data_IF_663989548806
#
_entry.id   IF_663989548806
#
_cell.length_a   1.000
_cell.length_b   1.000
_cell.length_c   1.000
_cell.angle_alpha   90.00
_cell.angle_beta   90.00
_cell.angle_gamma   90.00
#
_symmetry.space_group_name_H-M   'P 1'
#
loop_
_entity.id
_entity.type
_entity.pdbx_description
1 polymer ?
#
# COMPACT_ATOMS: atom_id res chain seq x y z
N UNK A 1 3.50 -1.68 23.79
CA UNK A 1 4.68 -0.32 23.29
C UNK A 1 6.07 -1.35 22.83
N UNK A 2 6.85 -2.42 23.22
CA UNK A 2 7.75 -3.16 23.20
C UNK A 2 7.72 -4.03 22.13
N UNK A 3 6.58 -4.16 21.75
CA UNK A 3 6.09 -5.57 20.33
C UNK A 3 6.42 -4.70 19.14
N UNK A 4 6.06 -3.69 18.74
CA UNK A 4 6.04 -2.61 17.66
C UNK A 4 7.48 -2.43 17.57
N UNK A 5 8.40 -2.32 18.42
CA UNK A 5 9.52 -1.73 18.23
C UNK A 5 10.56 -3.06 17.52
N UNK A 6 10.00 -4.14 18.18
CA UNK A 6 10.93 -5.63 17.93
C UNK A 6 10.35 -6.09 16.46
N UNK A 7 9.13 -5.33 15.89
CA UNK A 7 8.54 -5.81 14.79
C UNK A 7 9.46 -4.80 13.54
N UNK A 8 9.70 -3.32 13.92
CA UNK A 8 10.41 -2.66 13.58
C UNK A 8 11.80 -3.04 13.36
N UNK A 9 12.50 -3.52 14.53
CA UNK A 9 14.22 -3.84 14.16
C UNK A 9 14.16 -5.15 13.22
N UNK A 10 13.21 -5.97 13.66
CA UNK A 10 12.94 -6.95 12.61
C UNK A 10 12.97 -7.04 11.44
N UNK A 11 12.26 -5.72 10.73
CA UNK A 11 12.28 -5.69 9.46
C UNK A 11 13.06 -4.93 8.87
N UNK A 12 13.91 -4.34 9.70
CA UNK A 12 15.19 -3.23 9.66
C UNK A 12 16.59 -4.11 8.89
N UNK A 13 16.29 -5.33 10.35
CA UNK A 13 17.33 -6.52 10.02
C UNK A 13 16.91 -7.27 8.81
N UNK A 14 15.55 -7.25 8.48
CA UNK A 14 15.55 -8.44 7.43
C UNK A 14 15.82 -7.74 5.97
N UNK A 15 14.90 -6.27 6.09
CA UNK A 15 15.69 -5.10 4.43
C UNK A 15 17.06 -5.28 4.73
N UNK A 16 18.00 -5.04 5.84
CA UNK A 16 19.45 -4.99 5.52
C UNK A 16 19.89 -6.17 5.01
N UNK A 17 19.34 -7.67 5.47
CA UNK A 17 19.74 -9.06 4.62
C UNK A 17 19.42 -9.23 3.12
N UNK A 18 18.06 -8.44 2.83
CA UNK A 18 17.41 -8.55 1.46
C UNK A 18 18.63 -7.23 0.78
N UNK A 19 19.39 -6.19 1.04
CA UNK A 19 19.83 -5.46 0.41
C UNK A 19 21.56 -5.75 0.34
N UNK A 20 21.68 -7.09 0.90
CA UNK A 20 22.98 -7.34 1.11
C UNK A 20 23.06 -8.47 0.08
N UNK A 21 21.77 -9.47 -0.09
CA UNK A 21 22.02 -10.31 -1.24
C UNK A 21 21.81 -10.04 -2.53
N UNK A 22 21.18 -9.03 -2.18
CA UNK A 22 20.90 -8.18 -3.72
C UNK A 22 21.85 -7.17 -4.42
N UNK A 23 23.34 -6.77 -3.38
CA UNK A 23 24.16 -5.82 -3.97
C UNK A 23 25.06 -6.08 -5.41
N UNK A 24 24.79 -7.65 -5.93
CA UNK A 24 25.72 -8.04 -6.71
C UNK A 24 25.36 -8.04 -8.57
N UNK A 25 23.48 -7.43 -8.42
CA UNK A 25 23.04 -7.42 -9.63
C UNK A 25 21.80 -5.87 -10.05
N UNK A 26 22.77 -5.25 -10.74
CA UNK A 26 22.05 -3.83 -10.99
C UNK A 26 20.75 -4.07 -11.05
N UNK A 27 20.65 -5.34 -11.72
CA UNK A 27 19.10 -5.36 -12.18
C UNK A 27 17.82 -5.19 -11.15
N UNK A 28 18.48 -5.65 -10.10
CA UNK A 28 17.33 -6.02 -8.66
C UNK A 28 17.58 -5.06 -7.90
N UNK A 29 18.29 -3.69 -8.07
CA UNK A 29 18.36 -2.90 -6.75
C UNK A 29 16.79 -1.61 -7.32
N UNK A 30 16.44 -1.66 -8.66
CA UNK A 30 15.53 -0.89 -8.34
C UNK A 30 14.09 -1.40 -7.97
N UNK A 31 13.45 -3.15 -8.26
CA UNK A 31 12.80 -3.93 -7.49
C UNK A 31 12.95 -3.86 -6.43
N UNK A 32 14.40 -3.99 -5.39
CA UNK A 32 14.79 -3.74 -4.03
C UNK A 32 13.66 -2.52 -3.54
N UNK A 33 14.35 -1.28 -4.56
CA UNK A 33 14.14 0.05 -3.64
C UNK A 33 12.49 0.19 -3.52
N UNK A 34 11.76 -0.83 -4.85
CA UNK A 34 10.08 -0.70 -4.83
C UNK A 34 9.50 -1.26 -3.60
N UNK A 35 10.02 -2.32 -3.22
CA UNK A 35 9.62 -3.16 -2.11
C UNK A 35 9.63 -2.73 -0.99
N UNK A 36 10.61 -1.86 -0.54
CA UNK A 36 11.50 -0.58 0.69
C UNK A 36 9.88 0.58 0.92
N UNK A 37 9.85 1.07 -0.53
CA UNK A 37 9.06 2.06 -0.42
C UNK A 37 7.20 1.71 -0.44
N UNK A 38 7.00 0.35 -0.61
CA UNK A 38 5.83 -0.18 -0.31
C UNK A 38 5.58 -0.71 1.34
N UNK A 39 6.94 -1.33 1.96
CA UNK A 39 7.06 -0.84 2.91
C UNK A 39 6.99 -0.26 3.75
N UNK A 40 7.23 0.77 3.36
CA UNK A 40 7.38 2.60 4.51
C UNK A 40 5.73 2.76 3.90
N UNK A 41 5.06 2.69 2.81
CA UNK A 41 3.84 3.26 2.63
C UNK A 41 2.53 2.25 3.53
N UNK A 42 2.90 1.15 3.89
CA UNK A 42 1.78 0.31 4.51
C UNK A 42 2.01 0.52 5.99
N UNK A 43 3.03 0.76 6.72
CA UNK A 43 3.36 1.30 7.76
C UNK A 43 3.40 2.92 8.04
N UNK A 44 3.33 3.96 6.91
CA UNK A 44 2.40 4.70 7.58
C UNK A 44 0.89 4.92 7.70
N UNK A 45 0.34 3.99 6.26
CA UNK A 45 -1.14 3.43 6.65
C UNK A 45 -1.31 2.87 8.27
N UNK A 46 -0.71 2.22 8.66
CA UNK A 46 -0.90 1.47 10.09
C UNK A 46 -0.61 2.86 11.11
N UNK A 47 0.63 3.67 10.94
CA UNK A 47 0.67 5.06 11.58
C UNK A 47 -1.02 5.64 12.15
N UNK A 48 -1.36 5.86 10.62
CA UNK A 48 -2.61 6.84 10.73
C UNK A 48 -4.14 6.40 11.59
N UNK A 49 -4.11 4.63 11.07
CA UNK A 49 -4.95 4.31 12.44
C UNK A 49 -4.89 4.59 13.73
N UNK A 50 -3.64 5.07 14.31
CA UNK A 50 -3.10 5.29 15.59
C UNK A 50 -3.81 6.38 16.06
N UNK A 51 -4.21 7.14 14.52
CA UNK A 51 -4.36 8.83 14.46
C UNK A 51 -5.68 8.88 15.03
N UNK A 52 -6.98 7.84 15.06
CA UNK A 52 -8.55 8.31 14.57
C UNK A 52 -8.98 8.03 15.96
N UNK A 53 -9.47 8.90 16.19
CA UNK A 53 -10.38 9.21 17.89
C UNK A 53 -11.98 9.19 17.32
N UNK A 54 -12.25 8.87 16.31
CA UNK A 54 -13.78 8.68 16.02
C UNK A 54 -13.91 7.43 15.00
N UNK A 55 -14.62 6.23 15.91
CA UNK A 55 -14.83 5.09 15.13
C UNK A 55 -15.95 4.97 14.44
N UNK A 56 -16.64 5.86 14.77
CA UNK A 56 -18.31 5.79 14.05
C UNK A 56 -18.02 6.11 12.89
N UNK A 57 -17.41 7.01 11.63
CA UNK A 57 -16.67 6.99 10.55
C UNK A 57 -16.16 6.16 10.16
N UNK A 58 -15.57 5.39 10.74
CA UNK A 58 -15.07 4.15 10.14
C UNK A 58 -15.88 3.09 9.78
N UNK A 59 -16.83 2.71 10.67
CA UNK A 59 -18.06 2.06 10.01
C UNK A 59 -18.72 2.43 8.65
N UNK A 60 -19.22 3.54 8.53
CA UNK A 60 -19.57 4.28 7.49
C UNK A 60 -18.49 4.45 6.40
N UNK A 61 -17.72 4.16 6.26
CA UNK A 61 -16.09 3.71 5.56
C UNK A 61 -15.57 2.68 5.45
N UNK A 62 -16.66 1.40 5.86
CA UNK A 62 -15.42 0.19 5.84
C UNK A 62 -15.74 -0.77 5.37
N UNK A 63 -17.28 -0.19 4.32
CA UNK A 63 -17.35 -1.22 3.28
C UNK A 63 -16.17 -0.86 1.84
N UNK A 64 -15.70 0.45 1.63
CA UNK A 64 -14.81 1.19 1.28
C UNK A 64 -13.37 0.91 1.22
N UNK A 65 -13.08 1.04 2.39
CA UNK A 65 -11.80 0.48 2.78
C UNK A 65 -11.43 -1.38 2.56
N UNK A 66 -12.43 -1.73 3.34
CA UNK A 66 -12.03 -3.00 2.83
C UNK A 66 -12.22 -3.76 1.09
N UNK A 67 -12.88 -3.03 0.35
CA UNK A 67 -12.74 -3.06 -1.22
C UNK A 67 -11.44 -2.48 -1.24
N UNK A 68 -10.31 -1.44 -0.92
CA UNK A 68 -9.46 -1.46 -0.99
C UNK A 68 -8.57 -2.04 -0.64
N UNK A 69 -8.23 -2.96 0.72
CA UNK A 69 -7.74 -3.39 1.32
C UNK A 69 -7.92 -4.66 0.45
N UNK A 70 -8.54 -5.70 -0.59
CA UNK A 70 -8.95 -6.84 -0.69
C UNK A 70 -8.09 -6.45 -2.07
N UNK A 71 -8.60 -5.32 -2.56
CA UNK A 71 -7.98 -5.10 -3.92
C UNK A 71 -6.11 -5.26 -4.11
N UNK A 72 -5.65 -4.36 -2.74
CA UNK A 72 -4.26 -4.63 -2.27
C UNK A 72 -3.61 -6.30 -2.31
N UNK A 73 -4.59 -6.48 -1.76
CA UNK A 73 -3.86 -7.82 -0.75
C UNK A 73 -3.96 -8.70 -2.51
N UNK A 74 -5.16 -8.68 -3.50
CA UNK A 74 -5.21 -9.58 -4.27
C UNK A 74 -3.58 -9.22 -5.66
N UNK A 75 -3.69 -7.83 -5.80
CA UNK A 75 -2.34 -7.59 -6.29
C UNK A 75 -1.43 -7.98 -5.87
N UNK A 76 -1.29 -8.09 -4.29
CA UNK A 76 0.22 -8.82 -4.18
C UNK A 76 0.35 -10.10 -4.26
N UNK A 77 -1.02 -10.67 -3.97
CA UNK A 77 -0.80 -12.23 -4.32
C UNK A 77 -0.78 -12.77 -5.76
N UNK A 78 -1.08 -11.76 -6.38
CA UNK A 78 -0.84 -12.44 -8.26
C UNK A 78 0.55 -12.36 -8.23
N UNK A 79 1.45 -11.05 -7.78
CA UNK A 79 2.78 -10.73 -7.71
C UNK A 79 3.82 -11.69 -6.97
N UNK A 80 3.24 -12.75 -6.26
CA UNK A 80 3.95 -13.62 -5.53
C UNK A 80 3.55 -14.81 -6.28
N UNK A 81 2.43 -14.75 -6.50
CA UNK A 81 2.27 -16.20 -7.92
C UNK A 81 2.63 -16.00 -9.34
N UNK A 82 3.25 -15.15 -9.45
CA UNK A 82 4.24 -14.42 -10.82
C UNK A 82 3.30 -13.95 -11.96
N UNK A 83 1.47 -13.81 -11.79
CA UNK A 83 0.38 -13.60 -12.61
C UNK A 83 0.46 -12.29 -12.49
N UNK A 84 1.55 -11.30 -13.27
CA UNK A 84 1.52 -9.77 -13.59
C UNK A 84 0.24 -9.35 -13.99
N UNK A 85 -0.21 -10.32 -15.49
CA UNK A 85 -1.24 -9.68 -16.04
C UNK A 85 -2.76 -9.27 -14.88
N UNK A 86 -2.92 -9.97 -13.97
CA UNK A 86 -3.97 -9.95 -12.74
C UNK A 86 -3.47 -9.10 -11.80
N UNK A 87 -2.19 -9.06 -11.54
CA UNK A 87 -1.70 -8.28 -10.28
C UNK A 87 -1.96 -6.58 -11.01
N UNK A 88 -1.98 -6.33 -12.57
CA UNK A 88 -2.14 -5.31 -13.16
C UNK A 88 -4.17 -5.25 -13.15
N UNK A 89 -4.50 -6.46 -13.14
CA UNK A 89 -6.09 -5.86 -13.54
C UNK A 89 -6.40 -5.50 -11.90
N UNK A 90 -5.87 -6.19 -11.29
CA UNK A 90 -6.63 -5.69 -9.68
C UNK A 90 -6.16 -3.99 -9.41
N UNK A 91 -4.69 -3.68 -9.94
CA UNK A 91 -4.48 -2.70 -9.60
C UNK A 91 -5.45 -1.47 -10.34
N UNK A 92 -5.82 -1.63 -11.65
CA UNK A 92 -7.19 -0.89 -12.13
C UNK A 92 -8.71 -1.03 -11.02
N UNK A 93 -8.73 -2.16 -10.76
CA UNK A 93 -9.54 -2.20 -9.30
C UNK A 93 -9.36 -1.64 -8.45
N UNK A 94 -8.86 -1.30 -7.78
CA UNK A 94 -7.95 -0.64 -7.00
C UNK A 94 -7.95 1.06 -6.74
N UNK A 95 -7.71 1.19 -8.35
CA UNK A 95 -7.84 2.76 -8.45
C UNK A 95 -8.62 3.00 -8.85
N UNK A 96 -9.91 2.26 -9.45
CA UNK A 96 -11.52 2.91 -9.08
C UNK A 96 -11.99 2.61 -7.73
N UNK A 97 -11.49 2.16 -6.82
CA UNK A 97 -12.10 1.93 -5.18
C UNK A 97 -11.41 3.23 -4.58
N UNK A 98 -9.97 3.60 -5.19
CA UNK A 98 -9.27 5.17 -4.71
C UNK A 98 -10.01 6.43 -4.84
N UNK A 99 -10.94 6.27 -6.29
CA UNK A 99 -11.64 7.30 -6.88
C UNK A 99 -12.85 7.50 -6.22
N UNK A 100 -13.38 6.05 -5.62
CA UNK A 100 -15.11 6.27 -4.87
C UNK A 100 -14.70 6.54 -3.75
N UNK A 101 -13.53 6.32 -2.78
CA UNK A 101 -13.30 6.62 -1.66
C UNK A 101 -12.82 8.28 -1.78
N UNK A 102 -12.19 8.71 -2.53
CA UNK A 102 -12.04 10.33 -2.71
C UNK A 102 -13.24 11.47 -3.40
N UNK A 103 -14.30 10.59 -3.53
CA UNK A 103 -15.77 10.87 -3.96
C UNK A 103 -16.11 11.00 -2.44
N UNK A 104 -16.27 9.71 -1.63
CA UNK A 104 -16.91 9.81 -0.32
C UNK A 104 -16.20 10.86 0.34
N UNK A 105 -15.07 11.02 0.57
CA UNK A 105 -14.12 12.11 1.38
C UNK A 105 -14.67 13.61 1.03
N UNK A 106 -14.59 13.86 -0.55
CA UNK A 106 -15.03 15.27 -1.02
C UNK A 106 -16.39 15.42 -0.59
N UNK A 107 -17.24 14.30 -0.92
CA UNK A 107 -19.19 15.09 -0.72
C UNK A 107 -19.16 14.80 0.86
N UNK A 108 -19.05 14.36 1.58
CA UNK A 108 -19.38 13.62 2.91
C UNK A 108 -18.52 14.05 4.10
N UNK A 109 -16.88 13.20 4.06
CA UNK A 109 -16.43 13.01 5.40
C UNK A 109 -15.48 14.70 5.23
N UNK A 110 -15.52 15.28 4.68
CA UNK A 110 -14.95 16.71 4.99
C UNK A 110 -15.80 17.70 5.50
N UNK A 111 -16.91 17.45 5.61
CA UNK A 111 -18.17 18.06 6.32
C UNK A 111 -18.17 17.46 7.53
N UNK A 112 -18.65 16.13 7.77
CA UNK A 112 -18.95 15.70 8.73
C UNK A 112 -17.74 14.87 9.98
N UNK A 113 -16.62 14.96 9.19
CA UNK A 113 -15.70 14.01 10.26
C UNK A 113 -14.83 15.60 11.31
N UNK A 114 -15.05 15.13 12.03
CA UNK A 114 -13.79 15.96 13.17
C UNK A 114 -12.33 15.90 12.66
N UNK A 115 -11.98 15.25 12.24
CA UNK A 115 -10.33 15.27 11.75
C UNK A 115 -10.19 14.46 10.17
N UNK A 116 -10.81 15.13 9.58
CA UNK A 116 -10.68 14.76 7.99
C UNK A 116 -9.56 14.59 7.38
N UNK A 117 -8.65 15.11 8.13
CA UNK A 117 -7.05 15.18 6.96
C UNK A 117 -6.93 13.61 7.73
N UNK A 118 -7.19 12.94 8.37
CA UNK A 118 -6.84 11.15 8.44
C UNK A 118 -7.08 10.77 7.04
N UNK A 119 -8.28 11.45 6.79
CA UNK A 119 -8.78 10.07 5.47
C UNK A 119 -8.07 11.19 4.49
N UNK A 120 -8.08 12.22 4.14
CA UNK A 120 -7.00 12.88 3.10
C UNK A 120 -5.58 11.94 2.83
N UNK A 121 -4.58 12.48 4.17
CA UNK A 121 -3.28 11.28 4.55
C UNK A 121 -3.65 9.01 3.57
N UNK A 122 -5.18 9.17 4.34
CA UNK A 122 -5.52 7.60 4.22
C UNK A 122 -5.15 7.63 2.22
N UNK A 123 -6.15 8.53 1.81
CA UNK A 123 -6.02 8.78 0.59
C UNK A 123 -4.78 8.79 -0.46
N UNK A 124 -4.07 9.55 -0.09
CA UNK A 124 -2.29 9.99 -0.47
C UNK A 124 -1.48 8.67 -0.14
N UNK A 125 -1.54 8.26 1.27
CA UNK A 125 -0.99 7.01 1.09
C UNK A 125 -1.40 5.66 0.23
N UNK A 126 -2.75 5.45 0.25
CA UNK A 126 -3.47 4.25 -0.97
C UNK A 126 -3.07 4.73 -1.84
N UNK A 127 -3.20 5.49 -2.67
CA UNK A 127 -2.59 6.04 -4.11
C UNK A 127 -1.11 5.76 -3.83
N UNK A 128 -0.33 6.16 -3.39
CA UNK A 128 1.05 6.41 -3.60
C UNK A 128 1.46 4.78 -3.60
N UNK A 129 0.70 3.56 -2.77
CA UNK A 129 0.80 2.53 -2.72
C UNK A 129 0.13 1.71 -4.22
N UNK A 130 -0.64 2.35 -4.48
CA UNK A 130 -0.85 1.92 -5.58
C UNK A 130 0.00 1.93 -6.82
N UNK A 131 0.73 3.12 -7.13
CA UNK A 131 1.32 3.28 -7.86
C UNK A 131 2.76 2.77 -7.94
N UNK A 132 3.50 2.87 -6.44
CA UNK A 132 4.64 1.54 -6.90
C UNK A 132 4.44 0.44 -7.00
N UNK A 133 3.06 0.01 -6.64
CA UNK A 133 2.63 -1.21 -6.86
C UNK A 133 2.76 -1.90 -8.28
N UNK A 134 1.85 -0.95 -9.12
CA UNK A 134 2.08 -0.38 -10.85
C UNK A 134 3.29 -0.52 -11.70
N UNK A 135 4.27 0.01 -10.68
CA UNK A 135 6.11 0.32 -11.13
C UNK A 135 6.58 -1.14 -10.79
N UNK A 136 6.45 -1.69 -9.53
CA UNK A 136 6.93 -2.56 -9.28
C UNK A 136 6.30 -3.91 -10.23
N UNK A 137 4.84 -4.06 -10.90
CA UNK A 137 4.59 -4.77 -12.01
C UNK A 137 4.83 -4.60 -13.32
N UNK A 138 5.38 -2.85 -13.40
CA UNK A 138 6.40 -3.05 -14.86
C UNK A 138 7.46 -3.64 -14.54
N UNK A 139 8.20 -3.50 -13.49
CA UNK A 139 10.00 -3.61 -13.68
C UNK A 139 9.84 -5.45 -13.51
N UNK A 140 9.03 -6.11 -12.69
CA UNK A 140 8.86 -7.69 -12.82
C UNK A 140 8.46 -8.39 -14.54
N UNK A 141 7.56 -7.28 -15.05
CA UNK A 141 6.90 -7.93 -16.49
C UNK A 141 8.34 -7.54 -17.48
N UNK A 142 9.38 -6.60 -17.17
CA UNK A 142 10.14 -6.53 -18.05
C UNK A 142 11.80 -7.35 -17.64
N UNK A 143 11.78 -8.08 -16.46
CA UNK A 143 12.59 -8.61 -15.80
C UNK A 143 12.22 -10.41 -16.26
N UNK A 144 10.50 -10.29 -16.37
CA UNK A 144 10.49 -11.63 -16.99
C UNK A 144 10.90 -12.11 -18.74
N UNK A 145 10.65 -10.71 -19.68
CA UNK A 145 10.50 -10.34 -20.65
C UNK A 145 12.28 -10.79 -21.08
N UNK A 146 13.23 -10.72 -20.25
CA UNK A 146 14.56 -10.74 -20.60
C UNK A 146 15.25 -12.03 -20.03
#
# INVERSE_FOLDING_TARGET
MQKIHLARVNLFISMKKIRALFRRKKQNHSILNKIENLYEIIFSLNNLNLRVNDNALFEICSAEMQKIARYITYSLQAFQSAQIEQAFHFIKELSLSIDEFTKLYLDMLQVISREPIVFLFFIQDVTALRDEMKFLGMDLQNAILC
#
